data_IF_655954794579
#
_entry.id   IF_655954794579
#
_cell.length_a   1.000
_cell.length_b   1.000
_cell.length_c   1.000
_cell.angle_alpha   90.00
_cell.angle_beta   90.00
_cell.angle_gamma   90.00
#
_symmetry.space_group_name_H-M   'P 1'
#
loop_
_entity.id
_entity.type
_entity.pdbx_description
1 polymer ?
#
# COMPACT_ATOMS: atom_id res chain seq x y z
N UNK A 1 20.21 96.12 -18.26
CA UNK A 1 19.28 96.09 -16.92
C UNK A 1 18.70 94.45 -16.53
N UNK A 2 19.02 93.74 -16.57
CA UNK A 2 19.14 92.71 -15.41
C UNK A 2 18.11 92.44 -14.75
N UNK A 3 17.52 90.73 -14.49
CA UNK A 3 17.82 90.36 -13.27
C UNK A 3 16.89 88.88 -13.51
N UNK A 4 18.36 87.93 -13.03
CA UNK A 4 17.94 86.61 -12.72
C UNK A 4 17.15 86.77 -11.48
N UNK A 5 16.00 85.27 -11.59
CA UNK A 5 15.51 84.66 -11.04
C UNK A 5 15.75 83.15 -11.27
N UNK A 6 16.44 82.44 -10.52
CA UNK A 6 16.91 81.12 -10.16
C UNK A 6 15.51 80.14 -9.49
N UNK A 7 15.21 79.47 -10.34
CA UNK A 7 13.98 78.73 -9.80
C UNK A 7 14.84 77.29 -8.84
N UNK A 8 14.95 77.04 -8.14
CA UNK A 8 15.39 76.03 -7.09
C UNK A 8 14.24 74.41 -7.22
N UNK A 9 14.43 73.60 -8.28
CA UNK A 9 13.75 72.30 -8.11
C UNK A 9 14.26 71.99 -7.12
N UNK A 10 12.93 71.68 -6.04
CA UNK A 10 13.24 70.41 -5.26
C UNK A 10 12.89 69.34 -5.88
N UNK A 11 14.14 68.49 -5.59
CA UNK A 11 13.56 67.10 -6.14
C UNK A 11 13.42 66.12 -5.11
N UNK A 12 12.00 65.83 -5.04
CA UNK A 12 11.21 64.86 -4.17
C UNK A 12 11.57 63.21 -4.46
N UNK A 13 12.56 62.53 -3.87
CA UNK A 13 13.10 61.49 -4.55
C UNK A 13 11.79 60.41 -3.50
N UNK A 14 10.92 59.60 -3.96
CA UNK A 14 9.90 58.76 -3.90
C UNK A 14 10.88 57.16 -3.36
N UNK A 15 11.50 57.06 -2.30
CA UNK A 15 12.10 56.03 -2.40
C UNK A 15 10.42 54.60 -1.79
N UNK A 16 10.17 53.94 -3.23
CA UNK A 16 9.20 52.96 -2.90
C UNK A 16 9.47 51.98 -2.16
N UNK A 17 9.14 51.87 -0.70
CA UNK A 17 9.76 50.30 -0.52
C UNK A 17 8.86 49.47 -0.85
N UNK A 18 9.42 48.66 -1.47
CA UNK A 18 9.11 46.98 -1.64
C UNK A 18 8.84 46.17 -0.41
N UNK A 19 7.76 46.23 -0.12
CA UNK A 19 7.50 44.81 0.77
C UNK A 19 7.34 43.67 0.27
N UNK A 20 8.25 43.08 0.08
CA UNK A 20 8.19 41.56 -0.56
C UNK A 20 7.58 40.74 0.55
N UNK A 21 6.40 40.40 0.43
CA UNK A 21 5.40 39.40 1.50
C UNK A 21 6.05 38.19 0.81
N UNK A 22 6.93 37.56 1.44
CA UNK A 22 7.49 35.93 1.67
C UNK A 22 6.08 35.54 2.26
N UNK A 23 5.25 35.05 0.97
CA UNK A 23 4.27 34.35 1.64
C UNK A 23 5.13 32.96 2.08
N UNK A 24 5.31 32.50 3.23
CA UNK A 24 5.75 31.35 4.01
C UNK A 24 4.63 30.33 3.33
N UNK A 25 4.82 29.54 1.71
CA UNK A 25 4.01 28.62 2.13
C UNK A 25 4.29 27.75 3.14
N UNK A 26 3.58 27.33 4.06
CA UNK A 26 3.64 26.22 5.11
C UNK A 26 4.27 25.00 4.47
N UNK A 27 5.11 24.39 4.39
CA UNK A 27 5.83 23.07 4.20
C UNK A 27 4.34 22.09 4.28
N UNK A 28 4.19 21.17 2.97
CA UNK A 28 3.15 20.12 3.21
C UNK A 28 3.72 19.43 4.72
N UNK A 29 2.60 19.08 5.55
CA UNK A 29 3.50 18.87 6.75
C UNK A 29 2.57 17.56 7.12
N UNK A 30 3.38 15.71 7.06
CA UNK A 30 2.75 14.76 7.20
C UNK A 30 3.08 14.54 8.56
N UNK A 31 2.75 13.56 9.36
CA UNK A 31 3.33 13.09 10.83
C UNK A 31 3.16 11.69 10.87
N UNK A 32 4.28 10.98 10.58
CA UNK A 32 4.33 9.80 11.28
C UNK A 32 3.75 9.17 12.58
N UNK A 33 3.51 8.28 12.82
CA UNK A 33 3.16 7.62 14.08
C UNK A 33 3.18 6.15 14.51
N UNK A 34 3.53 5.30 14.64
CA UNK A 34 3.62 3.78 14.77
C UNK A 34 2.91 3.44 16.04
N UNK A 35 2.01 2.51 15.46
CA UNK A 35 0.76 2.66 16.77
C UNK A 35 1.03 1.19 17.51
N UNK A 36 1.70 -0.19 16.49
CA UNK A 36 1.98 -1.42 17.11
C UNK A 36 3.41 -1.62 16.73
N UNK A 37 4.25 -2.24 17.26
CA UNK A 37 5.69 -2.96 16.74
C UNK A 37 5.28 -4.10 17.96
N UNK A 38 6.18 -5.28 17.35
CA UNK A 38 6.45 -6.51 17.76
C UNK A 38 8.04 -6.12 19.02
N UNK A 39 8.84 -5.01 18.67
CA UNK A 39 9.91 -4.55 19.60
C UNK A 39 8.78 -3.40 20.77
N UNK A 40 9.37 -3.53 21.77
CA UNK A 40 8.92 -2.79 22.86
C UNK A 40 9.34 -1.47 22.90
N UNK A 41 8.93 -0.62 23.23
CA UNK A 41 8.93 1.46 23.13
C UNK A 41 9.41 1.42 21.41
N UNK A 42 9.01 0.90 20.59
CA UNK A 42 8.89 1.08 18.83
C UNK A 42 7.91 1.64 18.95
N UNK A 43 6.50 1.75 19.20
CA UNK A 43 5.53 2.41 19.11
C UNK A 43 4.39 2.07 20.23
N UNK A 44 3.42 2.71 20.22
CA UNK A 44 2.75 2.91 21.00
C UNK A 44 2.18 1.44 22.03
N UNK A 45 1.82 0.39 21.29
CA UNK A 45 1.53 -1.31 21.31
C UNK A 45 2.50 -2.14 21.12
N UNK A 46 2.73 -2.81 21.72
CA UNK A 46 3.39 -3.94 21.72
C UNK A 46 2.73 -5.46 21.38
N UNK A 47 3.43 -6.19 19.85
CA UNK A 47 2.27 -7.86 20.14
C UNK A 47 3.61 -8.33 19.09
N UNK A 48 4.18 -9.17 19.85
CA UNK A 48 4.94 -10.21 19.45
C UNK A 48 4.84 -11.07 18.44
N UNK A 49 3.57 -11.28 17.52
CA UNK A 49 3.09 -11.79 16.77
C UNK A 49 3.11 -10.88 15.07
N UNK A 50 3.39 -9.27 15.20
CA UNK A 50 3.50 -8.75 14.49
C UNK A 50 4.78 -8.66 14.29
N UNK A 51 5.17 -9.29 13.32
CA UNK A 51 6.28 -10.17 12.51
C UNK A 51 6.41 -9.94 10.95
N UNK A 52 7.60 -8.68 10.13
CA UNK A 52 7.05 -8.44 9.25
C UNK A 52 5.71 -8.36 8.30
N UNK A 53 5.37 -7.50 8.49
CA UNK A 53 3.72 -6.89 8.31
C UNK A 53 4.11 -6.52 6.45
N UNK A 54 3.17 -7.57 6.10
CA UNK A 54 2.64 -6.93 4.40
C UNK A 54 1.61 -6.42 3.85
N UNK A 55 0.54 -7.22 3.89
CA UNK A 55 -0.41 -6.98 3.72
C UNK A 55 -1.19 -6.25 4.47
N UNK A 56 -2.45 -5.21 4.36
CA UNK A 56 -3.52 -5.05 5.75
C UNK A 56 -4.62 -4.62 4.52
N UNK A 57 -5.63 -4.79 5.18
CA UNK A 57 -7.02 -4.17 4.60
C UNK A 57 -8.30 -4.03 6.07
N UNK A 58 -9.31 -3.87 6.05
CA UNK A 58 -10.30 -3.65 6.63
C UNK A 58 -11.76 -3.87 5.87
N UNK A 59 -12.73 -4.83 6.43
CA UNK A 59 -13.97 -4.93 5.84
C UNK A 59 -14.71 -3.87 6.51
N UNK A 60 -15.96 -3.75 6.01
CA UNK A 60 -16.86 -2.50 6.18
C UNK A 60 -17.10 -2.17 7.79
N UNK A 61 -16.58 -1.01 8.07
CA UNK A 61 -16.47 -0.64 9.72
C UNK A 61 -15.59 -1.39 11.02
N UNK A 62 -15.13 -2.23 10.33
CA UNK A 62 -13.89 -3.63 11.07
C UNK A 62 -12.55 -3.03 11.43
N UNK A 63 -11.70 -3.66 12.35
CA UNK A 63 -10.57 -3.86 12.50
C UNK A 63 -9.77 -3.79 11.19
N UNK A 64 -8.34 -3.01 11.25
CA UNK A 64 -7.03 -3.24 10.02
C UNK A 64 -6.89 -5.14 10.54
N UNK A 65 -6.83 -6.05 9.19
CA UNK A 65 -6.32 -7.24 9.43
C UNK A 65 -5.09 -6.91 8.66
N UNK A 66 -4.03 -7.80 9.29
CA UNK A 66 -2.84 -7.74 8.75
C UNK A 66 -2.04 -8.79 8.78
N UNK A 67 -1.08 -9.02 7.29
CA UNK A 67 -0.45 -10.43 7.11
C UNK A 67 0.80 -10.20 7.68
N UNK A 68 0.83 -10.83 8.87
CA UNK A 68 1.83 -11.22 9.51
C UNK A 68 3.37 -12.02 8.83
N UNK A 69 3.99 -11.99 8.14
CA UNK A 69 4.70 -12.54 7.18
C UNK A 69 5.42 -13.44 7.92
N UNK A 70 6.40 -13.04 8.82
CA UNK A 70 7.42 -13.83 9.68
C UNK A 70 6.84 -14.35 10.66
N UNK A 71 5.40 -14.38 11.05
CA UNK A 71 4.93 -15.38 12.34
C UNK A 71 4.03 -16.19 12.34
N UNK A 72 3.65 -16.13 10.43
CA UNK A 72 2.33 -16.67 9.83
C UNK A 72 0.73 -16.94 10.66
N UNK A 73 0.51 -15.09 11.17
CA UNK A 73 -0.64 -15.24 11.51
C UNK A 73 -0.66 -13.92 10.43
N UNK A 74 -2.31 -13.76 11.15
CA UNK A 74 -3.23 -12.38 10.89
C UNK A 74 -3.52 -11.70 12.05
N UNK A 75 -3.12 -10.83 12.27
CA UNK A 75 -3.26 -9.68 13.54
C UNK A 75 -4.58 -9.23 13.22
N UNK A 76 -5.05 -8.25 14.34
CA UNK A 76 -6.04 -7.55 14.00
C UNK A 76 -5.93 -6.12 14.70
N UNK A 77 -6.29 -4.87 14.62
CA UNK A 77 -5.98 -3.64 15.42
C UNK A 77 -7.05 -2.67 14.72
N UNK A 78 -7.37 -2.05 15.73
CA UNK A 78 -7.81 -0.64 15.09
C UNK A 78 -6.86 0.72 14.74
N UNK A 79 -7.52 1.46 14.40
CA UNK A 79 -7.01 2.77 13.81
C UNK A 79 -6.04 3.23 14.76
N UNK A 80 -6.36 3.46 16.07
CA UNK A 80 -5.08 3.83 17.42
C UNK A 80 -4.14 1.85 17.98
N UNK A 81 -4.72 1.45 17.15
CA UNK A 81 -3.58 0.36 17.58
C UNK A 81 -3.76 -0.78 18.59
N UNK A 82 -5.17 -0.39 19.06
CA UNK A 82 -5.61 -1.36 19.90
C UNK A 82 -6.03 -2.66 18.97
N UNK A 83 -4.98 -4.18 20.33
CA UNK A 83 -5.51 -5.25 19.16
C UNK A 83 -6.86 -6.03 19.57
N UNK A 84 -7.30 -6.28 18.61
CA UNK A 84 -9.11 -7.39 18.82
C UNK A 84 -8.56 -8.44 19.78
N UNK A 85 -9.11 -8.75 20.12
CA UNK A 85 -8.86 -10.36 20.82
C UNK A 85 -8.84 -11.46 20.48
N UNK A 86 -8.64 -11.55 19.11
CA UNK A 86 -8.33 -12.76 18.16
C UNK A 86 -7.21 -12.32 17.32
N UNK A 87 -6.68 -13.80 16.93
CA UNK A 87 -5.96 -13.49 15.62
C UNK A 87 -6.46 -14.85 14.91
N UNK A 88 -5.97 -14.90 14.01
CA UNK A 88 -5.52 -15.93 12.89
C UNK A 88 -4.54 -16.98 12.00
N UNK A 89 -4.43 -17.69 12.58
CA UNK A 89 -3.22 -18.54 11.45
C UNK A 89 -3.56 -19.12 10.24
N UNK A 90 -2.65 -18.56 9.31
CA UNK A 90 -2.51 -18.74 8.42
C UNK A 90 -1.84 -19.89 7.60
N UNK A 91 -2.09 -21.10 7.08
CA UNK A 91 -1.73 -21.91 7.02
C UNK A 91 -0.89 -22.28 5.80
N UNK A 92 0.15 -22.85 5.37
CA UNK A 92 1.18 -23.19 4.52
C UNK A 92 0.20 -24.77 3.83
N UNK A 93 1.36 -24.65 2.39
CA UNK A 93 0.41 -25.96 1.47
C UNK A 93 1.15 -27.05 2.28
N UNK A 94 -0.28 -27.85 2.75
CA UNK A 94 0.24 -29.41 3.28
C UNK A 94 1.51 -29.82 4.56
N UNK A 95 2.03 -28.68 4.92
CA UNK A 95 2.70 -28.84 5.93
C UNK A 95 2.58 -28.32 7.40
N UNK A 96 2.19 -28.94 8.45
CA UNK A 96 2.09 -28.48 10.08
C UNK A 96 2.97 -27.18 10.05
N UNK A 97 2.03 -26.02 10.46
CA UNK A 97 2.35 -24.84 10.92
C UNK A 97 2.23 -23.16 10.26
N UNK A 98 3.05 -22.62 10.21
CA UNK A 98 1.95 -21.16 9.49
C UNK A 98 2.80 -20.94 8.32
N UNK A 99 1.79 -20.60 7.49
CA UNK A 99 2.85 -20.18 5.96
C UNK A 99 3.29 -18.66 6.60
N UNK A 100 3.42 -18.24 4.92
CA UNK A 100 3.90 -16.33 5.22
C UNK A 100 3.44 -16.01 4.39
N UNK A 101 2.01 -15.34 5.05
CA UNK A 101 1.25 -14.78 4.37
C UNK A 101 1.55 -13.27 3.70
N UNK A 102 1.04 -12.79 2.75
CA UNK A 102 1.71 -11.56 1.99
C UNK A 102 0.25 -10.76 2.26
N UNK A 103 -0.08 -10.70 0.34
CA UNK A 103 -1.27 -10.19 -0.30
C UNK A 103 -2.68 -10.49 1.32
N UNK A 104 -3.59 -9.52 1.51
CA UNK A 104 -5.19 -9.73 1.88
C UNK A 104 -5.65 -9.11 0.96
N UNK A 105 -7.09 -9.68 1.30
CA UNK A 105 -8.19 -9.30 0.76
C UNK A 105 -9.45 -9.28 1.13
N UNK A 106 -10.29 -8.16 1.74
CA UNK A 106 -11.39 -8.47 2.26
C UNK A 106 -12.78 -9.28 1.10
N UNK A 107 -13.10 -10.34 1.46
CA UNK A 107 -14.40 -10.71 0.17
C UNK A 107 -15.81 -10.48 0.98
N UNK A 108 -16.74 -9.04 -0.25
CA UNK A 108 -17.65 -8.92 0.30
C UNK A 108 -19.08 -10.05 -0.42
N UNK A 109 -18.68 -10.65 -0.99
CA UNK A 109 -18.99 -11.84 -2.27
C UNK A 109 -19.54 -12.92 -1.13
N UNK A 110 -20.67 -13.78 -1.96
CA UNK A 110 -20.85 -15.07 -1.55
C UNK A 110 -20.16 -16.07 -2.03
N UNK A 111 -18.63 -15.52 -2.97
CA UNK A 111 -18.31 -16.45 -3.46
C UNK A 111 -16.72 -16.90 -3.13
N UNK A 112 -15.90 -17.71 -3.17
CA UNK A 112 -14.42 -18.07 -2.63
C UNK A 112 -14.60 -18.69 -0.89
N UNK A 113 -15.67 -19.64 -1.07
CA UNK A 113 -15.93 -20.64 -0.41
C UNK A 113 -15.19 -21.31 0.09
N UNK A 114 -15.05 -21.78 1.32
CA UNK A 114 -13.95 -22.45 1.95
C UNK A 114 -15.07 -23.34 2.69
N UNK A 115 -14.66 -24.83 3.02
CA UNK A 115 -15.82 -25.90 3.92
C UNK A 115 -17.27 -25.08 3.68
N UNK A 116 -17.50 -24.59 2.66
CA UNK A 116 -18.86 -24.49 2.39
C UNK A 116 -19.56 -22.88 2.54
N UNK A 117 -18.54 -22.57 3.21
CA UNK A 117 -19.07 -20.78 3.80
C UNK A 117 -18.18 -20.00 3.11
N UNK A 118 -18.36 -18.90 2.79
CA UNK A 118 -18.06 -17.80 2.10
C UNK A 118 -16.71 -17.18 2.98
N UNK A 119 -15.49 -17.34 2.34
CA UNK A 119 -14.37 -16.46 3.31
C UNK A 119 -14.96 -15.24 3.11
N UNK A 120 -14.66 -14.24 4.36
CA UNK A 120 -14.64 -12.90 4.84
C UNK A 120 -13.34 -12.25 4.42
N UNK A 121 -12.00 -13.23 4.74
CA UNK A 121 -10.85 -12.43 4.46
C UNK A 121 -10.17 -13.80 3.42
N UNK A 122 -9.18 -13.06 2.17
CA UNK A 122 -8.36 -14.23 1.43
C UNK A 122 -7.30 -13.65 1.27
N UNK A 123 -5.86 -14.79 1.63
CA UNK A 123 -4.59 -14.48 1.86
C UNK A 123 -3.61 -15.27 0.57
N UNK A 124 -3.25 -14.59 0.41
CA UNK A 124 -2.08 -15.09 -0.77
C UNK A 124 -0.33 -15.45 0.37
N UNK A 125 0.27 -16.40 -0.01
CA UNK A 125 1.59 -16.87 0.42
C UNK A 125 2.33 -16.70 -0.26
N UNK A 126 3.70 -16.83 0.31
CA UNK A 126 5.17 -17.41 -0.25
C UNK A 126 5.50 -18.13 -0.70
N UNK A 127 4.73 -19.24 -0.35
CA UNK A 127 5.03 -20.80 -1.04
C UNK A 127 3.61 -21.05 -1.99
N UNK A 128 2.66 -20.64 -2.47
CA UNK A 128 1.68 -20.61 -3.28
C UNK A 128 0.48 -20.96 -2.68
N UNK A 129 0.46 -20.76 -2.10
CA UNK A 129 -1.45 -20.82 -1.32
C UNK A 129 -1.77 -19.47 -1.56
N UNK A 130 -3.05 -19.81 -1.54
CA UNK A 130 -4.56 -18.91 -1.27
C UNK A 130 -5.46 -19.93 -0.15
N UNK A 131 -5.45 -18.90 0.62
CA UNK A 131 -6.53 -19.49 1.74
C UNK A 131 -7.49 -18.34 2.27
N UNK A 132 -8.73 -18.69 2.60
CA UNK A 132 -9.55 -18.42 3.60
C UNK A 132 -9.89 -18.51 4.60
N UNK A 133 -10.57 -16.95 5.24
CA UNK A 133 -11.35 -17.09 6.67
C UNK A 133 -12.37 -16.80 6.39
N UNK A 134 -12.80 -17.96 7.27
CA UNK A 134 -14.80 -18.20 7.21
C UNK A 134 -15.07 -18.85 8.80
N UNK A 135 -15.42 -17.44 9.72
CA UNK A 135 -15.64 -17.92 11.17
C UNK A 135 -16.21 -19.50 11.53
N UNK A 136 -17.15 -19.17 10.61
CA UNK A 136 -18.24 -20.86 10.69
C UNK A 136 -17.43 -22.22 10.20
N UNK A 137 -16.43 -21.96 9.76
CA UNK A 137 -15.33 -23.24 9.25
C UNK A 137 -15.00 -23.26 10.26
N UNK A 138 -13.74 -22.82 10.79
CA UNK A 138 -12.73 -22.28 11.73
C UNK A 138 -12.67 -20.91 12.17
N UNK A 139 -12.83 -20.43 13.21
CA UNK A 139 -12.62 -19.07 13.89
C UNK A 139 -11.18 -18.67 14.09
N UNK A 140 -10.11 -19.94 14.58
CA UNK A 140 -8.91 -19.64 14.30
C UNK A 140 -7.89 -19.89 13.40
N UNK A 141 -8.33 -20.05 12.30
CA UNK A 141 -7.37 -20.40 11.55
C UNK A 141 -8.17 -19.90 9.75
N UNK A 142 -7.23 -19.37 9.01
CA UNK A 142 -7.67 -19.90 7.73
C UNK A 142 -7.92 -21.46 7.14
N UNK A 143 -8.30 -21.33 6.05
CA UNK A 143 -8.16 -22.78 5.28
C UNK A 143 -8.03 -22.78 3.81
N UNK A 144 -6.96 -23.40 3.60
CA UNK A 144 -6.48 -23.58 2.07
C UNK A 144 -7.34 -24.02 0.95
N UNK A 145 -7.78 -23.16 0.14
CA UNK A 145 -8.44 -23.42 -0.84
C UNK A 145 -7.61 -23.39 -2.55
N UNK A 146 -6.27 -23.15 -2.26
CA UNK A 146 -5.59 -23.16 -4.12
C UNK A 146 -4.19 -23.45 -3.18
N UNK A 147 -3.72 -24.64 -3.96
CA UNK A 147 -2.17 -24.41 -3.59
C UNK A 147 -1.31 -24.69 -5.24
N UNK A 148 -0.49 -23.96 -5.53
CA UNK A 148 -0.04 -23.82 -6.91
C UNK A 148 1.22 -24.14 -6.78
N UNK A 149 1.96 -25.10 -6.83
CA UNK A 149 3.22 -25.57 -6.76
C UNK A 149 4.07 -24.72 -7.80
N UNK A 150 5.24 -24.06 -7.51
CA UNK A 150 6.45 -23.58 -7.41
C UNK A 150 5.84 -21.47 -7.77
N UNK A 151 4.89 -21.58 -7.32
CA UNK A 151 4.58 -19.75 -7.08
C UNK A 151 5.03 -18.85 -6.11
N UNK A 152 5.15 -17.91 -6.37
CA UNK A 152 5.36 -17.07 -4.86
C UNK A 152 4.61 -16.20 -4.79
N UNK A 153 3.46 -16.58 -4.45
CA UNK A 153 2.06 -15.23 -4.08
C UNK A 153 3.11 -13.61 -3.52
N UNK A 154 3.19 -12.76 -4.06
CA UNK A 154 3.58 -11.92 -2.99
C UNK A 154 2.43 -10.43 -2.86
N UNK A 155 1.52 -11.03 -3.73
CA UNK A 155 0.50 -9.51 -3.81
C UNK A 155 -0.78 -10.50 -4.02
N UNK A 156 -2.06 -10.12 -3.47
CA UNK A 156 -3.20 -10.40 -3.57
C UNK A 156 -4.86 -9.11 -3.56
N UNK A 157 -5.40 -9.13 -4.77
CA UNK A 157 -6.53 -8.17 -5.33
C UNK A 157 -7.57 -8.88 -5.86
N UNK A 158 -8.43 -8.38 -5.54
CA UNK A 158 -10.13 -8.81 -5.84
C UNK A 158 -10.82 -8.07 -6.50
N UNK A 159 -11.58 -7.94 -7.54
CA UNK A 159 -12.67 -7.80 -8.48
C UNK A 159 -14.06 -8.10 -8.15
N UNK A 160 -14.79 -7.08 -8.85
CA UNK A 160 -16.50 -7.62 -8.97
C UNK A 160 -16.95 -7.29 -10.17
N UNK A 161 -17.31 -7.69 -11.72
CA UNK A 161 -17.83 -7.18 -12.85
C UNK A 161 -18.76 -8.28 -13.18
N UNK A 162 -19.74 -8.14 -14.37
CA UNK A 162 -20.80 -8.60 -14.36
C UNK A 162 -20.38 -9.88 -15.18
N UNK A 163 -19.63 -10.38 -15.18
CA UNK A 163 -19.35 -12.07 -15.12
C UNK A 163 -18.70 -12.95 -14.12
N UNK A 164 -18.48 -11.84 -12.70
CA UNK A 164 -18.16 -12.72 -11.45
C UNK A 164 -17.55 -11.97 -10.68
N UNK A 165 -17.09 -12.76 -9.73
CA UNK A 165 -15.76 -12.17 -8.69
C UNK A 165 -14.63 -13.10 -9.07
N UNK A 166 -13.36 -12.24 -9.22
CA UNK A 166 -11.96 -12.59 -9.51
C UNK A 166 -10.75 -12.20 -8.43
N UNK A 167 -10.17 -13.06 -7.85
CA UNK A 167 -9.14 -13.02 -7.46
C UNK A 167 -8.10 -13.05 -8.41
N UNK A 168 -6.59 -11.91 -7.93
CA UNK A 168 -5.44 -11.33 -8.95
C UNK A 168 -4.71 -11.90 -7.92
N UNK A 169 -3.19 -12.93 -8.11
CA UNK A 169 -2.21 -13.09 -7.55
C UNK A 169 -1.44 -12.76 -8.18
N UNK A 170 0.04 -11.86 -7.45
CA UNK A 170 1.11 -11.41 -8.30
C UNK A 170 2.24 -12.72 -8.07
N UNK A 171 2.19 -14.07 -9.89
CA UNK A 171 2.97 -15.03 -8.80
C UNK A 171 4.52 -14.31 -9.54
N UNK A 172 5.50 -13.74 -8.18
CA UNK A 172 6.63 -13.07 -8.94
C UNK A 172 7.47 -14.05 -9.29
N UNK A 173 7.50 -15.79 -8.61
CA UNK A 173 8.93 -16.09 -9.37
C UNK A 173 8.52 -17.01 -10.69
N UNK A 174 7.08 -16.86 -11.24
CA UNK A 174 7.02 -17.32 -12.73
C UNK A 174 6.39 -16.38 -13.58
N UNK A 175 6.72 -14.83 -13.06
CA UNK A 175 6.51 -13.31 -13.81
C UNK A 175 5.47 -13.32 -14.57
N UNK A 176 4.29 -13.42 -13.42
CA UNK A 176 2.84 -13.54 -14.06
C UNK A 176 1.60 -13.38 -12.95
N UNK A 177 0.67 -12.77 -13.48
CA UNK A 177 -0.31 -12.72 -11.96
C UNK A 177 -1.41 -13.24 -12.89
N UNK A 178 -1.75 -14.83 -11.64
CA UNK A 178 -2.43 -15.75 -12.15
C UNK A 178 -4.18 -14.92 -11.27
N UNK A 179 -5.33 -15.47 -12.51
CA UNK A 179 -6.71 -15.42 -12.37
C UNK A 179 -7.32 -16.12 -11.71
N UNK A 180 -8.07 -16.28 -10.32
CA UNK A 180 -9.17 -17.43 -10.26
C UNK A 180 -10.55 -16.61 -10.44
N UNK A 181 -11.53 -17.57 -10.65
CA UNK A 181 -12.60 -17.23 -10.14
C UNK A 181 -13.17 -17.37 -8.59
N UNK A 182 -14.74 -16.75 -8.70
CA UNK A 182 -15.33 -17.15 -7.47
C UNK A 182 -15.36 -18.58 -6.59
N UNK A 183 -14.80 -19.83 -7.12
CA UNK A 183 -14.30 -20.98 -7.19
C UNK A 183 -13.59 -21.52 -6.96
N UNK A 184 -12.11 -20.57 -6.78
CA UNK A 184 -10.18 -20.51 -6.49
C UNK A 184 -10.46 -21.76 -7.77
N UNK A 185 -11.09 -21.13 -9.39
CA UNK A 185 -10.65 -22.12 -10.30
C UNK A 185 -9.44 -21.32 -10.91
N UNK A 186 -7.95 -21.81 -11.32
CA UNK A 186 -7.86 -20.68 -12.56
C UNK A 186 -7.85 -20.15 -13.51
N UNK A 187 -8.29 -19.19 -14.04
CA UNK A 187 -9.20 -19.23 -15.48
C UNK A 187 -8.16 -18.22 -16.00
N UNK A 188 -7.38 -17.43 -15.79
CA UNK A 188 -6.80 -16.90 -16.87
C UNK A 188 -4.94 -16.75 -16.00
N UNK A 189 -4.43 -16.60 -16.84
CA UNK A 189 -2.29 -15.53 -16.15
C UNK A 189 -2.52 -15.05 -17.48
N UNK A 190 -1.73 -13.27 -16.64
CA UNK A 190 -1.29 -12.81 -17.83
C UNK A 190 0.42 -12.07 -17.07
N UNK A 191 0.95 -11.15 -18.10
CA UNK A 191 1.98 -10.44 -17.61
C UNK A 191 2.71 -9.36 -18.74
N UNK A 192 3.46 -8.77 -18.49
CA UNK A 192 3.98 -7.70 -19.68
C UNK A 192 5.39 -8.51 -20.21
N UNK A 193 5.24 -8.88 -20.99
CA UNK A 193 6.48 -9.36 -21.85
C UNK A 193 7.42 -8.35 -22.23
N UNK A 194 7.04 -7.21 -22.31
CA UNK A 194 7.81 -5.60 -22.88
C UNK A 194 8.82 -5.22 -21.64
N UNK A 195 8.78 -5.81 -20.43
CA UNK A 195 9.56 -5.42 -19.04
C UNK A 195 10.88 -6.42 -19.64
N UNK A 196 12.02 -5.62 -19.30
CA UNK A 196 13.40 -5.87 -18.83
C UNK A 196 13.38 -7.22 -18.34
N UNK A 197 14.22 -8.42 -18.33
CA UNK A 197 14.33 -9.13 -17.71
C UNK A 197 15.02 -9.01 -16.39
N UNK A 198 13.99 -10.37 -15.72
CA UNK A 198 14.47 -9.50 -13.88
C UNK A 198 13.87 -9.07 -13.65
N UNK A 199 12.71 -8.31 -13.68
CA UNK A 199 11.41 -7.65 -13.44
C UNK A 199 10.22 -8.65 -13.07
N UNK A 200 9.43 -8.68 -12.26
CA UNK A 200 8.42 -9.51 -11.89
C UNK A 200 7.53 -8.79 -11.40
N UNK A 201 5.86 -9.48 -11.34
CA UNK A 201 5.00 -8.87 -10.52
C UNK A 201 5.55 -9.11 -8.97
N UNK A 202 5.09 -7.78 -8.33
CA UNK A 202 5.45 -7.68 -6.80
C UNK A 202 4.46 -7.27 -5.89
N UNK A 203 3.68 -6.30 -6.13
CA UNK A 203 2.24 -5.24 -4.97
C UNK A 203 1.19 -5.77 -6.63
N UNK A 204 -0.21 -4.99 -6.03
CA UNK A 204 -1.50 -5.38 -6.99
C UNK A 204 -2.30 -5.05 -5.97
N UNK A 205 -3.31 -4.07 -6.80
CA UNK A 205 -4.32 -3.57 -6.28
C UNK A 205 -5.88 -3.63 -7.18
N UNK A 206 -7.09 -3.54 -7.16
CA UNK A 206 -7.71 -3.42 -7.48
C UNK A 206 -8.34 -1.31 -7.64
N UNK A 207 -8.81 -1.28 -8.19
CA UNK A 207 -9.16 0.16 -8.55
C UNK A 207 -10.27 1.06 -9.40
N UNK A 208 -11.08 0.31 -8.73
CA UNK A 208 -12.59 0.44 -9.44
C UNK A 208 -13.13 -0.31 -10.68
N UNK A 209 -12.00 -1.40 -10.97
CA UNK A 209 -12.38 -2.05 -12.38
C UNK A 209 -10.74 -2.45 -12.95
N UNK A 210 -9.87 -1.85 -12.70
CA UNK A 210 -8.42 -1.41 -13.04
C UNK A 210 -7.48 -1.96 -12.13
N UNK A 211 -6.82 -3.07 -12.54
CA UNK A 211 -5.83 -3.88 -12.03
C UNK A 211 -4.84 -3.32 -12.06
N UNK A 212 -4.32 -2.79 -10.98
CA UNK A 212 -2.65 -1.74 -10.69
C UNK A 212 -1.70 -2.71 -10.52
N UNK A 213 -0.51 -3.48 -11.05
CA UNK A 213 0.33 -4.00 -10.76
C UNK A 213 1.86 -3.80 -10.59
N UNK A 214 2.23 -3.51 -9.47
CA UNK A 214 3.90 -3.33 -9.25
C UNK A 214 4.91 -4.42 -9.80
N UNK A 215 5.99 -4.11 -10.52
CA UNK A 215 6.77 -4.56 -10.93
C UNK A 215 8.52 -4.32 -10.10
N UNK A 216 8.48 -5.38 -9.77
CA UNK A 216 10.26 -5.25 -8.92
C UNK A 216 11.24 -6.20 -9.13
N UNK A 217 12.48 -6.02 -9.47
CA UNK A 217 13.56 -6.54 -9.38
C UNK A 217 14.04 -7.04 -8.64
N UNK A 218 14.41 -9.03 -9.33
CA UNK A 218 14.37 -9.84 -8.24
C UNK A 218 15.73 -9.87 -8.30
N UNK A 219 16.51 -9.01 -8.41
CA UNK A 219 18.25 -8.92 -8.39
C UNK A 219 18.47 -7.41 -7.62
N UNK A 220 17.35 -6.64 -7.02
CA UNK A 220 17.59 -5.88 -5.75
C UNK A 220 18.06 -4.61 -6.81
N UNK A 221 17.63 -4.49 -8.52
CA UNK A 221 18.39 -3.26 -9.10
C UNK A 221 17.22 -2.36 -8.42
N UNK A 222 17.56 -1.16 -8.66
CA UNK A 222 16.68 0.23 -8.23
C UNK A 222 15.98 0.19 -9.47
N UNK A 223 14.77 1.30 -9.19
CA UNK A 223 13.31 1.06 -10.31
C UNK A 223 12.22 0.47 -10.27
N UNK A 224 11.50 0.52 -10.88
CA UNK A 224 10.33 -0.99 -10.82
C UNK A 224 9.31 0.19 -11.87
N UNK A 225 8.55 -0.91 -12.13
CA UNK A 225 7.43 -0.39 -13.27
C UNK A 225 6.37 -0.60 -12.52
N UNK A 226 4.92 0.61 -13.04
CA UNK A 226 4.01 0.43 -12.47
C UNK A 226 2.95 0.27 -14.41
N UNK A 227 2.24 -0.52 -14.17
CA UNK A 227 1.02 -0.95 -15.53
C UNK A 227 -0.30 -1.22 -14.80
N UNK A 228 -1.14 -0.98 -15.67
CA UNK A 228 -2.45 -0.73 -15.32
C UNK A 228 -3.26 -1.95 -15.97
N UNK A 229 -3.83 -3.07 -15.98
CA UNK A 229 -4.63 -3.79 -16.77
C UNK A 229 -5.63 -3.60 -16.62
N UNK A 230 -7.09 -4.54 -17.35
CA UNK A 230 -8.38 -4.70 -17.63
C UNK A 230 -8.30 -5.89 -16.37
N UNK A 231 -9.18 -6.13 -15.86
CA UNK A 231 -9.75 -7.28 -15.50
C UNK A 231 -9.58 -8.51 -15.89
N UNK A 232 -9.79 -8.45 -17.27
CA UNK A 232 -9.62 -9.55 -17.97
C UNK A 232 -7.78 -9.92 -18.09
N UNK A 233 -7.12 -9.16 -17.55
CA UNK A 233 -5.46 -9.31 -17.88
C UNK A 233 -4.80 -8.65 -19.33
N UNK A 234 -5.73 -7.64 -20.09
CA UNK A 234 -5.10 -6.95 -21.04
C UNK A 234 -4.07 -5.68 -20.51
N UNK A 235 -3.16 -5.54 -21.01
CA UNK A 235 -2.31 -4.41 -20.28
C UNK A 235 -2.80 -3.12 -21.14
N UNK A 236 -3.27 -1.86 -20.12
CA UNK A 236 -4.09 -0.97 -21.22
C UNK A 236 -2.77 0.26 -21.25
N UNK A 237 -2.13 0.20 -19.93
CA UNK A 237 -1.08 1.30 -19.98
C UNK A 237 -0.27 0.66 -18.89
N UNK A 238 1.40 0.89 -19.46
CA UNK A 238 2.41 1.34 -17.97
C UNK A 238 2.20 2.68 -17.69
N UNK A 239 2.04 2.85 -16.89
CA UNK A 239 1.92 4.14 -15.55
C UNK A 239 2.78 4.80 -15.16
N UNK A 240 4.09 4.60 -14.68
CA UNK A 240 5.09 5.11 -14.42
C UNK A 240 6.55 3.92 -14.62
N UNK A 241 7.69 4.16 -14.56
CA UNK A 241 8.60 3.41 -14.69
C UNK A 241 9.84 4.16 -13.98
N UNK A 242 10.95 3.54 -13.81
CA UNK A 242 12.56 3.85 -12.85
C UNK A 242 11.89 4.64 -11.15
N UNK A 243 13.23 5.40 -11.26
CA UNK A 243 12.83 6.00 -10.16
C UNK A 243 11.69 7.40 -10.33
N UNK A 244 11.32 7.49 -9.29
CA UNK A 244 11.44 6.98 -7.65
C UNK A 244 10.97 6.02 -7.48
N UNK A 245 10.28 5.14 -8.46
CA UNK A 245 10.46 3.72 -8.33
C UNK A 245 11.38 2.98 -7.58
N UNK A 246 11.29 2.11 -5.95
CA UNK A 246 12.20 1.09 -6.03
C UNK A 246 11.91 0.09 -4.74
N UNK A 247 11.40 -1.05 -5.83
CA UNK A 247 10.58 -2.66 -5.19
C UNK A 247 9.23 -2.18 -4.78
N UNK A 248 8.26 -1.05 -5.81
CA UNK A 248 7.37 -0.66 -5.35
C UNK A 248 6.37 -1.81 -5.41
N UNK A 249 5.70 -1.71 -3.62
CA UNK A 249 5.03 -2.94 -3.59
C UNK A 249 3.25 -2.50 -3.11
N UNK A 250 3.19 -1.72 -2.33
CA UNK A 250 1.46 -1.12 -1.90
C UNK A 250 1.00 -0.17 -2.68
N UNK A 251 -0.43 0.22 -2.81
CA UNK A 251 -0.93 1.50 -3.67
C UNK A 251 -2.03 1.61 -2.95
N UNK A 252 -2.06 3.05 -2.83
CA UNK A 252 -3.72 3.71 -2.40
C UNK A 252 -3.93 5.27 -2.67
N UNK A 253 -5.45 5.36 -3.30
CA UNK A 253 -5.64 6.63 -4.19
C UNK A 253 -5.71 7.65 -2.65
N UNK A 254 -4.55 8.07 -2.87
CA UNK A 254 -5.27 10.19 -1.73
C UNK A 254 -6.88 10.34 -1.72
N UNK A 255 -7.05 10.63 -0.79
CA UNK A 255 -8.53 11.32 -0.71
C UNK A 255 -8.40 13.07 -1.10
N UNK A 256 -9.80 13.64 -1.53
CA UNK A 256 -9.49 15.01 -1.80
C UNK A 256 -8.92 15.94 -0.49
N UNK A 257 -8.84 15.42 1.17
CA UNK A 257 -8.71 16.01 1.86
C UNK A 257 -6.82 15.79 2.42
N UNK A 258 -6.15 14.73 1.70
CA UNK A 258 -4.40 14.57 2.02
C UNK A 258 -3.62 15.84 1.70
N UNK A 259 -4.24 16.81 1.52
CA UNK A 259 -3.17 17.95 1.34
C UNK A 259 -2.80 18.17 -0.10
N UNK A 260 -1.25 18.48 0.07
CA UNK A 260 -0.31 18.29 -1.38
C UNK A 260 -0.58 16.75 -2.53
N UNK A 261 -0.61 16.26 -1.76
CA UNK A 261 -1.11 14.86 -2.46
C UNK A 261 -2.23 14.24 -2.66
N UNK A 262 -3.27 15.42 -2.19
CA UNK A 262 -4.87 15.11 -2.27
C UNK A 262 -5.09 14.45 -4.28
N UNK A 263 -5.56 13.19 -4.31
CA UNK A 263 -5.97 12.70 -5.92
C UNK A 263 -4.77 12.10 -6.31
N UNK A 264 -3.84 11.48 -5.60
CA UNK A 264 -2.59 11.23 -6.53
C UNK A 264 -2.58 9.88 -6.25
N UNK A 265 -1.97 8.90 -6.63
CA UNK A 265 -1.25 7.57 -6.55
C UNK A 265 -0.43 7.58 -5.70
N UNK A 266 -0.72 7.29 -4.59
CA UNK A 266 0.93 6.65 -3.79
C UNK A 266 1.05 5.27 -3.53
N UNK A 267 2.39 5.19 -4.16
CA UNK A 267 2.95 3.82 -4.28
C UNK A 267 3.98 3.80 -2.91
N UNK A 268 3.96 2.79 -2.38
CA UNK A 268 5.09 2.45 -1.48
C UNK A 268 6.68 1.81 -2.19
N UNK A 269 7.58 1.80 -1.41
CA UNK A 269 8.85 1.23 -1.87
C UNK A 269 9.29 0.48 -0.52
N UNK A 270 9.36 -0.68 -1.22
CA UNK A 270 9.94 -1.61 -0.11
C UNK A 270 11.69 -1.83 -0.03
N UNK A 271 11.97 -0.96 0.18
CA UNK A 271 13.88 -1.16 0.62
C UNK A 271 13.60 -0.99 2.74
N UNK A 272 15.36 -0.91 2.84
CA UNK A 272 15.39 -0.21 3.96
C UNK A 272 15.42 1.16 4.34
N UNK A 273 15.23 2.13 3.20
CA UNK A 273 15.10 3.14 2.77
C UNK A 273 13.71 3.45 2.27
N UNK A 274 12.57 2.92 2.72
CA UNK A 274 11.19 2.98 2.22
C UNK A 274 10.23 4.50 2.24
N UNK A 275 10.13 4.95 0.77
CA UNK A 275 9.41 6.12 1.08
C UNK A 275 8.11 5.51 -0.30
N UNK A 276 6.76 6.73 0.17
CA UNK A 276 5.94 6.75 -0.37
C UNK A 276 5.55 8.06 -1.60
N UNK A 277 5.81 7.25 -1.95
CA UNK A 277 5.63 8.59 -3.37
C UNK A 277 4.43 8.13 -4.00
N UNK A 278 4.07 9.64 -4.72
CA UNK A 278 3.42 10.02 -5.56
C UNK A 278 2.91 10.42 -6.76
N UNK A 279 1.99 10.04 -7.47
CA UNK A 279 1.76 10.06 -8.42
C UNK A 279 0.59 10.17 -9.51
N UNK A 280 0.03 11.22 -10.64
CA UNK A 280 -0.83 11.41 -11.07
C UNK A 280 -1.60 10.18 -11.55
N UNK A 281 -2.26 10.01 -10.97
CA UNK A 281 -2.72 8.46 -11.40
C UNK A 281 -3.61 8.40 -12.87
N UNK A 282 -3.86 9.84 -13.60
CA UNK A 282 -4.06 9.35 -15.27
C UNK A 282 -2.72 9.34 -15.97
N UNK A 283 -1.51 10.32 -15.75
CA UNK A 283 -0.32 10.65 -17.15
C UNK A 283 0.44 10.03 -16.05
N UNK A 284 0.69 9.03 -14.99
CA UNK A 284 1.50 8.61 -14.10
C UNK A 284 2.95 9.59 -14.01
N UNK A 285 2.68 11.01 -14.14
CA UNK A 285 3.65 12.28 -13.67
C UNK A 285 4.00 11.91 -12.19
N UNK A 286 5.29 11.84 -11.92
CA UNK A 286 5.46 12.06 -10.28
C UNK A 286 5.20 13.35 -9.81
N UNK A 287 4.66 13.55 -8.94
CA UNK A 287 4.35 14.73 -8.38
C UNK A 287 5.07 15.01 -6.71
N UNK A 288 5.38 14.08 -6.38
CA UNK A 288 6.27 14.39 -4.78
C UNK A 288 6.27 13.46 -4.07
N UNK A 289 6.96 13.26 -3.12
CA UNK A 289 7.51 11.94 -1.79
C UNK A 289 6.71 12.21 -0.79
N UNK A 290 5.95 11.72 0.14
CA UNK A 290 5.64 12.33 1.54
C UNK A 290 6.69 12.62 2.57
N UNK A 291 6.35 14.32 3.12
CA UNK A 291 7.32 14.51 3.81
C UNK A 291 7.03 15.11 5.29
N UNK A 292 7.54 15.11 5.91
CA UNK A 292 7.69 15.45 7.27
C UNK A 292 7.80 16.81 7.70
N UNK A 293 7.22 17.54 9.12
CA UNK A 293 7.00 18.57 9.30
C UNK A 293 8.49 19.42 8.89
N UNK A 294 9.55 18.93 8.96
CA UNK A 294 10.67 19.68 8.68
C UNK A 294 11.35 19.49 7.02
N UNK A 295 10.08 19.13 6.27
CA UNK A 295 10.06 19.10 4.75
C UNK A 295 11.07 17.46 4.35
N UNK A 296 11.68 16.97 5.45
CA UNK A 296 12.65 15.59 4.79
C UNK A 296 11.73 14.98 4.33
N UNK A 297 11.91 13.65 3.94
CA UNK A 297 11.12 12.53 3.25
C UNK A 297 11.07 11.60 4.07
N UNK A 298 9.74 11.14 4.75
CA UNK A 298 9.17 10.36 5.49
C UNK A 298 9.95 9.19 5.14
N UNK A 299 10.51 8.21 6.10
CA UNK A 299 11.29 6.87 5.76
C UNK A 299 11.42 5.50 6.69
N UNK A 300 10.50 4.55 5.79
CA UNK A 300 9.94 3.46 7.07
C UNK A 300 10.92 2.53 6.57
N UNK A 301 11.22 2.11 7.23
CA UNK A 301 12.47 0.52 6.82
C UNK A 301 11.41 -0.75 6.40
N UNK A 302 11.77 -0.94 5.52
CA UNK A 302 10.69 -2.29 4.73
C UNK A 302 9.53 -1.84 4.35
N UNK A 303 9.33 -1.07 4.06
CA UNK A 303 7.72 -0.59 3.87
C UNK A 303 6.91 -1.17 2.60
N UNK A 304 5.67 -2.14 3.22
CA UNK A 304 5.06 -3.34 2.43
C UNK A 304 3.83 -2.08 2.30
N UNK A 305 2.57 -2.72 3.17
CA UNK A 305 1.30 -2.06 2.62
C UNK A 305 0.84 -0.77 3.25
N UNK A 306 -0.18 -0.12 2.06
CA UNK A 306 -0.43 1.28 2.53
C UNK A 306 -2.03 1.27 2.10
N UNK A 307 -2.71 1.73 3.54
CA UNK A 307 -4.08 1.75 3.01
C UNK A 307 -4.88 3.14 3.79
N UNK A 308 -5.84 3.53 3.32
CA UNK A 308 -6.55 4.72 3.73
C UNK A 308 -7.57 4.30 4.74
N UNK A 309 -7.96 4.90 6.12
CA UNK A 309 -9.27 4.37 6.70
C UNK A 309 -10.64 4.49 6.41
N UNK A 310 -11.17 3.32 6.59
CA UNK A 310 -12.77 3.75 6.05
C UNK A 310 -13.57 4.50 6.69
N UNK A 311 -13.35 5.40 7.58
CA UNK A 311 -14.04 6.38 8.28
C UNK A 311 -15.11 5.75 9.68
N UNK A 312 -14.37 4.79 10.00
CA UNK A 312 -15.24 4.21 11.14
C UNK A 312 -14.35 4.27 12.47
N UNK A 313 -14.53 4.16 13.45
CA UNK A 313 -13.68 4.52 14.98
C UNK A 313 -12.63 3.06 14.84
N UNK A 314 -13.16 2.21 14.03
CA UNK A 314 -12.08 1.17 14.38
C UNK A 314 -10.90 0.72 12.58
N UNK A 315 -11.51 1.46 11.85
CA UNK A 315 -10.91 1.75 10.42
C UNK A 315 -9.96 3.07 10.66
N UNK A 316 -10.49 4.20 11.20
CA UNK A 316 -10.05 5.20 11.01
C UNK A 316 -10.42 6.60 10.34
N UNK A 317 -10.21 7.05 10.31
CA UNK A 317 -10.14 8.50 9.52
C UNK A 317 -9.62 8.11 8.03
N UNK A 318 -10.62 8.41 7.10
CA UNK A 318 -10.71 8.75 5.52
C UNK A 318 -9.51 9.28 5.13
N UNK A 319 -8.74 10.31 5.85
CA UNK A 319 -7.70 10.94 5.74
C UNK A 319 -6.71 10.87 6.10
N UNK A 320 -6.42 9.65 6.92
CA UNK A 320 -5.10 8.73 7.72
C UNK A 320 -4.95 7.70 6.98
N UNK A 321 -3.65 7.69 6.43
CA UNK A 321 -2.76 6.53 5.56
C UNK A 321 -2.28 5.66 6.20
N UNK A 322 -3.02 4.48 6.78
CA UNK A 322 -2.03 3.33 7.43
C UNK A 322 -0.98 2.85 7.01
N UNK A 323 -0.44 2.12 7.28
CA UNK A 323 0.78 1.49 6.60
C UNK A 323 1.53 0.35 7.60
N UNK A 324 1.86 -0.55 6.92
CA UNK A 324 2.79 -1.95 7.67
C UNK A 324 4.14 -1.97 7.02
N UNK A 325 5.31 -2.30 7.69
CA UNK A 325 6.51 -2.73 6.99
C UNK A 325 7.43 -3.42 7.97
N UNK A 326 7.95 -4.46 7.57
CA UNK A 326 9.57 -5.16 8.46
C UNK A 326 10.72 -4.89 8.40
N UNK A 327 10.85 -3.96 9.40
CA UNK A 327 12.12 -3.00 9.39
C UNK A 327 12.92 -4.18 10.29
N UNK A 328 14.00 -4.14 10.04
CA UNK A 328 15.01 -4.90 10.38
C UNK A 328 15.40 -6.14 10.34
N UNK A 329 15.45 -5.55 8.59
CA UNK A 329 15.35 -6.68 7.36
C UNK A 329 14.40 -7.89 7.49
N UNK A 330 13.51 -7.16 8.12
CA UNK A 330 12.04 -8.14 7.87
C UNK A 330 12.06 -9.12 9.12
N UNK A 331 12.95 -8.66 9.93
CA UNK A 331 13.35 -9.27 11.51
C UNK A 331 12.12 -9.04 12.13
N UNK A 332 11.69 -7.74 12.46
CA UNK A 332 10.69 -6.64 13.45
C UNK A 332 9.24 -6.64 12.23
N UNK A 333 8.57 -6.24 13.04
CA UNK A 333 7.21 -5.43 12.46
C UNK A 333 6.53 -4.14 13.33
N UNK A 334 6.19 -3.63 12.07
CA UNK A 334 5.41 -1.77 12.70
C UNK A 334 4.15 -1.51 11.79
N UNK A 335 2.90 -1.33 12.25
CA UNK A 335 1.87 -1.36 12.14
C UNK A 335 1.63 0.53 12.57
N UNK A 336 1.30 1.43 11.54
CA UNK A 336 1.81 2.71 11.93
C UNK A 336 0.53 3.53 11.10
N UNK A 337 0.42 4.55 11.10
CA UNK A 337 -0.01 5.90 10.34
C UNK A 337 0.38 7.10 9.80
N UNK A 338 -0.08 7.67 9.08
CA UNK A 338 0.70 8.99 8.37
C UNK A 338 -0.69 10.19 8.56
N UNK A 339 -0.66 11.03 9.18
CA UNK A 339 -1.98 12.06 8.77
C UNK A 339 -1.13 13.34 8.50
N UNK A 340 -1.65 14.51 7.08
CA UNK A 340 -1.53 15.60 7.36
C UNK A 340 -1.92 16.58 8.32
N UNK A 341 -1.45 17.51 8.66
CA UNK A 341 -1.90 18.53 9.74
C UNK A 341 -1.69 20.04 9.10
#
# INVERSE_FOLDING_TARGET
MSRLLASVLARVSLAGLMLVFFSSMAAAQYKLTNLVSNQEGAAAHTDPLLVNAWGLVYGPGGPFWISDNGSGWSTLYTATGVKEPFEVQIPTAGADGPGSPTGIVFNGSQDFQVQGWPAIFLFATLDGTISGWAPQSNPNAAIVAVTTPGAVYTGLANTSNSSGNFLFAADNANNKVDVFDGTFKLVNSFTDTTLPAGFAPFGIQDFGGLVYVSFASSSGASGGYIDIYSEGGILLKRLAQGSPLNQPWGFAIAPKNFGPLSNTLLVSNNTNRGTINAFNSVTGQFVGTIRDTNGKNIVIDQLWGIEFGGGSPKDGSRNELFFTAGPDNNLAGTFGKIAFE
#
